data_IF_392662580748
#
_entry.id   IF_392662580748
#
_cell.length_a   1.000
_cell.length_b   1.000
_cell.length_c   1.000
_cell.angle_alpha   90.00
_cell.angle_beta   90.00
_cell.angle_gamma   90.00
#
_symmetry.space_group_name_H-M   'P 1'
#
loop_
_entity.id
_entity.type
_entity.pdbx_description
1 polymer ?
#
# COMPACT_ATOMS: atom_id res chain seq x y z
N UNK A 1 -20.82 0.17 0.61
CA UNK A 1 -22.13 -0.14 0.22
C UNK A 1 -23.01 0.24 -0.98
N UNK A 2 -24.01 -0.26 -1.03
CA UNK A 2 -24.64 -0.01 -2.49
C UNK A 2 -26.19 -0.24 -2.00
N UNK A 3 -26.94 -0.01 -3.02
CA UNK A 3 -28.57 0.74 -2.38
C UNK A 3 -28.91 -0.60 -2.71
N UNK A 4 -29.29 -1.94 -3.40
CA UNK A 4 -29.58 -2.94 -3.44
C UNK A 4 -28.48 -3.89 -3.04
N UNK A 5 -27.98 -4.91 -1.93
CA UNK A 5 -27.91 -5.92 -1.52
C UNK A 5 -27.70 -6.94 -2.17
N UNK A 6 -29.12 -7.18 -2.57
CA UNK A 6 -29.51 -8.24 -3.27
C UNK A 6 -28.87 -8.58 -4.92
N UNK A 7 -28.20 -7.80 -5.45
CA UNK A 7 -27.84 -7.57 -6.39
C UNK A 7 -26.43 -8.18 -6.45
N UNK A 8 -25.93 -8.91 -5.10
CA UNK A 8 -24.37 -9.19 -5.05
C UNK A 8 -24.76 -10.33 -4.30
N UNK A 9 -24.46 -11.68 -4.79
CA UNK A 9 -24.85 -12.80 -4.19
C UNK A 9 -23.24 -13.68 -4.21
N UNK A 10 -22.94 -13.96 -3.08
CA UNK A 10 -21.24 -14.29 -2.68
C UNK A 10 -21.54 -15.63 -2.56
N UNK A 11 -20.98 -16.55 -3.68
CA UNK A 11 -20.72 -17.74 -3.81
C UNK A 11 -19.56 -18.50 -2.67
N UNK A 12 -19.77 -19.59 -2.03
CA UNK A 12 -18.85 -20.32 -1.01
C UNK A 12 -18.25 -21.30 -1.83
N UNK A 13 -16.99 -21.51 -1.68
CA UNK A 13 -16.10 -20.80 -1.10
C UNK A 13 -15.38 -19.69 -1.79
N UNK A 14 -15.26 -18.63 -0.98
CA UNK A 14 -14.68 -17.10 -1.76
C UNK A 14 -13.24 -17.16 -1.36
N UNK A 15 -12.92 -17.28 0.36
CA UNK A 15 -11.34 -17.40 0.23
C UNK A 15 -10.73 -18.66 0.25
N UNK A 16 -9.51 -18.41 0.32
CA UNK A 16 -8.60 -19.25 0.05
C UNK A 16 -7.27 -18.75 0.65
N UNK A 17 -6.43 -19.74 1.54
CA UNK A 17 -5.26 -19.34 1.57
C UNK A 17 -4.33 -20.29 1.07
N UNK A 18 -3.46 -19.58 0.44
CA UNK A 18 -1.87 -20.05 0.14
C UNK A 18 -1.37 -20.20 1.06
N UNK A 19 -1.57 -22.11 1.26
CA UNK A 19 0.16 -22.75 2.08
C UNK A 19 1.62 -22.65 1.91
N UNK A 20 2.16 -22.13 2.09
CA UNK A 20 3.48 -22.80 1.81
C UNK A 20 3.82 -24.04 2.68
N UNK A 21 3.81 -25.63 2.27
CA UNK A 21 4.46 -26.66 3.10
C UNK A 21 6.05 -26.31 3.71
N UNK A 22 5.61 -27.44 5.44
CA UNK A 22 5.04 -28.38 5.30
C UNK A 22 4.39 -28.77 6.82
N UNK A 23 3.41 -30.01 7.48
CA UNK A 23 2.79 -29.84 8.65
C UNK A 23 1.32 -29.42 9.38
N UNK A 24 0.68 -28.53 8.60
CA UNK A 24 -0.51 -27.65 8.58
C UNK A 24 -1.66 -29.24 9.60
N UNK A 25 -1.56 -29.17 10.84
CA UNK A 25 -3.08 -28.88 11.37
C UNK A 25 -3.54 -28.17 12.13
N UNK A 26 -4.75 -27.48 11.95
CA UNK A 26 -5.89 -27.61 13.64
C UNK A 26 -7.39 -26.95 12.86
N UNK A 27 -8.21 -27.43 13.54
CA UNK A 27 -9.76 -27.59 13.19
C UNK A 27 -10.21 -25.99 14.40
N UNK A 28 -10.48 -25.25 13.42
CA UNK A 28 -11.95 -24.36 14.73
C UNK A 28 -12.06 -23.29 14.63
N UNK A 29 -13.60 -23.15 13.69
CA UNK A 29 -14.32 -21.73 14.20
C UNK A 29 -14.29 -20.38 13.85
N UNK A 30 -14.99 -19.51 13.06
CA UNK A 30 -16.10 -19.25 12.96
C UNK A 30 -16.84 -18.22 11.90
N UNK A 31 -17.64 -18.06 11.22
CA UNK A 31 -18.43 -17.29 11.16
C UNK A 31 -18.21 -15.44 10.41
N UNK A 32 -18.65 -15.51 9.24
CA UNK A 32 -18.16 -14.26 8.66
C UNK A 32 -19.14 -12.83 9.31
N UNK A 33 -18.91 -11.66 9.05
CA UNK A 33 -19.96 -10.68 9.75
C UNK A 33 -21.06 -9.86 8.87
N UNK A 34 -22.22 -10.22 8.13
CA UNK A 34 -22.91 -9.07 7.90
C UNK A 34 -23.89 -8.09 8.88
N UNK A 35 -23.04 -7.03 9.29
CA UNK A 35 -24.41 -6.37 10.01
C UNK A 35 -23.14 -4.55 10.20
N UNK A 36 -23.34 -3.79 9.36
CA UNK A 36 -23.29 -2.20 10.06
C UNK A 36 -23.97 -1.95 10.69
N UNK A 37 -24.49 -2.04 11.71
CA UNK A 37 -25.09 -1.03 13.01
C UNK A 37 -23.27 -0.66 13.70
N UNK A 38 -22.69 0.05 12.95
CA UNK A 38 -21.81 1.49 13.93
C UNK A 38 -22.01 2.16 13.65
N UNK A 39 -22.81 3.49 14.08
CA UNK A 39 -23.10 4.87 13.63
C UNK A 39 -22.54 5.56 14.85
N UNK A 40 -21.81 5.56 15.36
CA UNK A 40 -21.20 6.92 16.07
C UNK A 40 -21.09 7.05 17.50
N UNK A 41 -20.47 5.42 17.83
CA UNK A 41 -20.07 5.52 19.58
C UNK A 41 -18.59 5.83 19.77
N UNK A 42 -18.05 6.25 18.64
CA UNK A 42 -16.64 6.80 19.08
C UNK A 42 -16.30 7.96 17.84
N UNK A 43 -16.37 9.52 18.71
CA UNK A 43 -16.32 10.62 18.27
C UNK A 43 -15.13 11.23 18.00
N UNK A 44 -14.29 10.61 18.42
CA UNK A 44 -12.68 10.33 18.51
C UNK A 44 -12.08 10.00 16.83
N UNK A 45 -12.72 9.38 15.92
CA UNK A 45 -12.46 8.05 15.04
C UNK A 45 -12.99 8.50 13.77
N UNK A 46 -12.30 8.63 12.91
CA UNK A 46 -12.86 8.74 11.53
C UNK A 46 -13.63 7.64 11.00
N UNK A 47 -14.40 8.25 10.44
CA UNK A 47 -15.98 6.92 9.67
C UNK A 47 -15.44 7.20 8.35
N UNK A 48 -15.37 6.46 7.68
CA UNK A 48 -14.91 6.47 6.19
C UNK A 48 -16.16 5.33 5.73
N UNK A 49 -16.94 5.85 4.70
CA UNK A 49 -17.96 4.47 4.16
C UNK A 49 -17.47 4.37 2.95
N UNK A 50 -16.66 3.31 2.50
CA UNK A 50 -16.35 2.71 0.97
C UNK A 50 -17.99 2.43 0.64
N UNK A 51 -17.68 3.33 -0.87
CA UNK A 51 -19.12 3.47 -1.56
C UNK A 51 -19.35 2.46 -2.82
N UNK A 52 -20.36 1.81 -3.92
CA UNK A 52 -20.04 1.41 -4.88
C UNK A 52 -21.73 1.93 -5.57
N UNK A 53 -21.21 2.13 -6.99
CA UNK A 53 -23.22 1.81 -7.50
C UNK A 53 -22.92 1.70 -9.52
N UNK A 54 -23.93 0.90 -9.65
CA UNK A 54 -23.56 1.08 -11.35
C UNK A 54 -23.38 2.49 -12.15
N UNK A 55 -23.20 2.30 -13.20
CA UNK A 55 -23.10 4.07 -13.37
C UNK A 55 -24.30 4.54 -13.97
N UNK A 56 -24.67 4.84 -12.68
CA UNK A 56 -26.49 5.28 -12.66
C UNK A 56 -26.15 7.32 -11.80
N UNK A 57 -26.04 7.78 -12.18
CA UNK A 57 -25.64 9.55 -11.37
C UNK A 57 -27.08 9.04 -10.87
N UNK A 58 -28.23 9.11 -10.88
CA UNK A 58 -29.37 9.04 -9.94
C UNK A 58 -29.44 7.81 -8.64
N UNK A 59 -28.56 6.63 -9.17
CA UNK A 59 -28.07 5.96 -8.18
C UNK A 59 -26.80 6.26 -7.15
N UNK A 60 -25.92 6.73 -7.80
CA UNK A 60 -25.08 8.00 -6.97
C UNK A 60 -25.26 8.78 -6.21
N UNK A 61 -26.30 9.30 -6.40
CA UNK A 61 -27.24 10.77 -5.49
C UNK A 61 -28.05 10.14 -4.49
N UNK A 62 -28.53 9.20 -4.77
CA UNK A 62 -29.53 8.18 -3.39
C UNK A 62 -28.36 7.31 -2.91
N UNK A 63 -27.29 7.35 -3.31
CA UNK A 63 -26.71 6.16 -1.92
C UNK A 63 -25.66 7.12 -1.43
N UNK A 64 -24.93 8.64 -1.98
CA UNK A 64 -24.58 9.45 -1.06
C UNK A 64 -25.61 10.21 -0.05
N UNK A 65 -26.41 10.55 -0.47
CA UNK A 65 -27.65 11.19 0.56
C UNK A 65 -27.84 10.20 1.95
N UNK A 66 -27.97 8.80 1.30
CA UNK A 66 -28.27 8.05 2.30
C UNK A 66 -27.73 7.70 3.53
N UNK A 67 -26.12 7.33 2.73
CA UNK A 67 -24.88 7.28 3.31
C UNK A 67 -24.41 8.28 4.11
N UNK A 68 -24.65 9.85 3.71
CA UNK A 68 -24.23 11.43 4.23
C UNK A 68 -24.66 11.55 5.54
N UNK A 69 -26.43 10.94 5.56
CA UNK A 69 -26.90 11.19 6.55
C UNK A 69 -27.32 9.71 7.83
N UNK A 70 -26.13 9.12 7.84
CA UNK A 70 -25.25 8.47 9.22
C UNK A 70 -24.70 9.26 9.66
N UNK A 71 -24.06 10.55 9.36
CA UNK A 71 -23.11 11.58 10.39
C UNK A 71 -21.75 10.51 9.57
N UNK A 72 -21.26 9.97 8.97
CA UNK A 72 -19.51 9.77 8.15
C UNK A 72 -18.74 10.95 8.38
N UNK A 73 -17.91 10.86 7.98
CA UNK A 73 -16.44 11.89 7.71
C UNK A 73 -16.28 12.12 6.05
N UNK A 74 -16.47 10.54 5.95
CA UNK A 74 -15.82 11.27 4.85
C UNK A 74 -16.40 9.75 3.83
N UNK A 75 -16.73 9.47 2.40
CA UNK A 75 -16.76 8.78 1.49
C UNK A 75 -15.28 8.20 0.71
N UNK A 76 -15.23 6.89 0.64
CA UNK A 76 -14.32 6.00 -0.04
C UNK A 76 -14.70 5.18 -1.46
N UNK A 77 -14.08 6.31 -2.56
CA UNK A 77 -14.93 5.59 -4.09
C UNK A 77 -14.45 4.28 -4.41
N UNK A 78 -15.06 2.93 -4.57
CA UNK A 78 -14.26 2.28 -5.22
C UNK A 78 -14.73 1.66 -6.51
N UNK A 79 -13.42 2.19 -7.23
CA UNK A 79 -13.18 2.24 -8.90
C UNK A 79 -12.38 0.79 -9.11
N UNK A 80 -12.16 0.11 -8.03
CA UNK A 80 -11.67 -1.07 -8.72
C UNK A 80 -11.45 -2.34 -8.10
N UNK A 81 -12.79 -3.11 -7.60
CA UNK A 81 -12.34 -4.59 -6.97
C UNK A 81 -12.50 -5.28 -8.19
N UNK A 82 -11.64 -6.67 -8.26
CA UNK A 82 -11.65 -7.12 -9.21
C UNK A 82 -12.65 -8.23 -9.10
N UNK A 83 -13.31 -8.29 -8.50
CA UNK A 83 -14.88 -8.80 -8.36
C UNK A 83 -15.72 -7.97 -9.26
N UNK A 84 -15.76 -6.90 -9.57
CA UNK A 84 -16.36 -6.34 -10.62
C UNK A 84 -16.90 -7.13 -11.75
N UNK A 85 -18.07 -6.85 -11.96
CA UNK A 85 -19.06 -7.38 -12.82
C UNK A 85 -18.84 -6.30 -13.94
N UNK A 86 -17.90 -6.69 -15.30
CA UNK A 86 -17.34 -6.00 -16.19
C UNK A 86 -18.97 -5.79 -17.29
N UNK A 87 -19.15 -6.86 -17.09
CA UNK A 87 -20.88 -7.36 -17.90
C UNK A 87 -21.97 -6.28 -17.18
N UNK A 88 -21.32 -5.88 -16.10
CA UNK A 88 -22.06 -4.04 -15.63
C UNK A 88 -21.70 -3.04 -15.98
N UNK A 89 -20.57 -2.78 -16.18
CA UNK A 89 -19.72 -1.74 -16.31
C UNK A 89 -19.44 -1.41 -14.99
N UNK A 90 -19.07 -2.34 -14.25
CA UNK A 90 -18.78 -2.16 -12.71
C UNK A 90 -17.06 -2.99 -12.90
N UNK A 91 -16.86 -1.90 -12.15
CA UNK A 91 -15.08 -2.48 -11.94
C UNK A 91 -14.20 -3.34 -12.88
N UNK A 92 -13.86 -2.62 -14.09
CA UNK A 92 -12.65 -3.28 -15.18
C UNK A 92 -11.50 -2.50 -14.48
N UNK A 93 -10.18 -3.08 -14.14
CA UNK A 93 -9.19 -3.62 -14.50
C UNK A 93 -8.09 -2.38 -14.46
N UNK A 94 -8.79 -0.92 -13.69
CA UNK A 94 -7.51 0.13 -13.82
C UNK A 94 -5.82 -0.59 -12.67
N UNK A 95 -6.31 -1.29 -11.68
CA UNK A 95 -5.26 -1.44 -10.63
C UNK A 95 -4.38 -2.24 -10.93
N UNK A 96 -4.19 -2.27 -12.21
CA UNK A 96 -3.20 -3.39 -12.47
C UNK A 96 -1.80 -2.92 -12.82
N UNK A 97 -1.68 -1.85 -13.85
CA UNK A 97 -0.34 -1.20 -14.44
C UNK A 97 0.03 -0.08 -13.32
N UNK A 98 0.80 0.10 -12.85
CA UNK A 98 1.49 1.33 -12.20
C UNK A 98 1.80 2.41 -13.27
N UNK A 99 1.87 2.70 -14.46
CA UNK A 99 1.87 3.19 -15.54
C UNK A 99 0.18 4.44 -15.26
N UNK A 100 -0.78 3.47 -15.79
CA UNK A 100 -2.14 3.44 -15.66
C UNK A 100 -2.78 3.23 -14.58
N UNK A 101 -1.95 3.70 -13.51
CA UNK A 101 -2.41 3.79 -12.09
C UNK A 101 -2.85 6.08 -11.71
N UNK A 102 -1.55 6.41 -12.36
CA UNK A 102 -1.55 7.90 -11.88
C UNK A 102 -2.38 8.46 -12.72
N UNK A 103 -2.81 8.18 -13.95
CA UNK A 103 -3.70 8.88 -15.15
C UNK A 103 -5.50 8.74 -14.33
N UNK A 104 -5.90 7.76 -13.34
CA UNK A 104 -6.95 7.65 -12.86
C UNK A 104 -6.95 8.60 -11.76
N UNK A 105 -6.31 8.49 -10.79
CA UNK A 105 -5.83 9.44 -10.03
C UNK A 105 -5.89 11.01 -10.08
N UNK A 106 -4.89 11.20 -11.17
CA UNK A 106 -4.98 12.41 -11.69
C UNK A 106 -6.44 13.13 -12.17
N UNK A 107 -7.40 12.23 -12.82
CA UNK A 107 -8.66 12.43 -12.97
C UNK A 107 -9.49 12.56 -11.93
N UNK A 108 -9.65 11.25 -10.92
CA UNK A 108 -9.78 11.54 -9.33
C UNK A 108 -10.05 13.28 -9.17
N UNK A 109 -8.33 13.09 -8.82
CA UNK A 109 -7.94 14.79 -7.66
C UNK A 109 -8.60 15.75 -8.91
N UNK A 110 -8.56 15.96 -10.06
CA UNK A 110 -9.37 17.06 -11.08
C UNK A 110 -11.00 17.48 -11.13
N UNK A 111 -11.00 15.89 -10.90
CA UNK A 111 -12.96 15.53 -10.45
C UNK A 111 -13.31 16.13 -9.42
N UNK A 112 -12.03 16.62 -8.39
CA UNK A 112 -12.82 17.10 -6.70
C UNK A 112 -12.28 15.98 -5.65
N UNK A 113 -11.80 15.12 -5.94
CA UNK A 113 -11.28 14.02 -5.02
C UNK A 113 -10.71 14.45 -4.32
N UNK A 114 -10.46 14.59 -2.58
CA UNK A 114 -9.51 14.98 -1.90
C UNK A 114 -8.16 14.34 -1.20
N UNK A 115 -8.63 13.30 -2.15
CA UNK A 115 -7.53 11.96 -1.56
C UNK A 115 -7.87 10.94 -2.45
N UNK A 116 -6.58 10.21 -2.41
CA UNK A 116 -6.15 8.60 -3.38
C UNK A 116 -6.31 7.49 -2.16
N UNK A 117 -6.88 6.59 -2.37
CA UNK A 117 -6.72 4.87 -1.21
C UNK A 117 -5.96 4.08 -2.36
N UNK A 118 -4.79 3.55 -2.33
CA UNK A 118 -4.06 2.81 -2.87
C UNK A 118 -3.38 1.85 -1.85
N UNK A 119 -3.44 0.77 -2.51
CA UNK A 119 -4.03 -0.45 -3.42
C UNK A 119 -5.51 -1.32 -2.94
N UNK A 120 -5.75 -1.58 -4.18
CA UNK A 120 -6.98 -2.64 -3.91
C UNK A 120 -6.24 -3.83 -4.24
N UNK A 121 -7.06 -4.79 -3.81
CA UNK A 121 -6.28 -6.02 -4.19
C UNK A 121 -5.77 -6.48 -5.83
N UNK A 122 -4.85 -7.57 -5.98
CA UNK A 122 -3.84 -7.81 -7.25
C UNK A 122 -4.95 -8.56 -7.69
N UNK A 123 -5.13 -8.70 -9.46
CA UNK A 123 -6.34 -10.32 -9.70
C UNK A 123 -5.10 -11.02 -9.75
N UNK A 124 -5.66 -12.40 -9.15
CA UNK A 124 -4.52 -13.47 -9.26
C UNK A 124 -5.45 -15.13 -9.42
N UNK A 125 -4.56 -15.95 -10.02
CA UNK A 125 -5.21 -17.23 -9.91
C UNK A 125 -4.65 -17.96 -8.57
N UNK A 126 -5.41 -18.31 -7.58
CA UNK A 126 -4.51 -18.59 -6.54
C UNK A 126 -3.75 -20.06 -6.75
N UNK A 127 -4.40 -21.04 -7.26
CA UNK A 127 -3.72 -22.32 -7.39
C UNK A 127 -4.62 -22.83 -8.70
N UNK A 128 -3.86 -24.15 -9.22
CA UNK A 128 -4.78 -25.32 -9.94
C UNK A 128 -4.37 -26.58 -9.15
N UNK A 129 -5.10 -27.93 -8.69
CA UNK A 129 -5.46 -28.69 -7.95
C UNK A 129 -4.57 -29.94 -8.72
N UNK A 130 -3.51 -30.47 -8.84
CA UNK A 130 -2.95 -30.86 -9.42
C UNK A 130 -3.24 -32.28 -9.77
N UNK A 131 -4.34 -32.67 -9.21
CA UNK A 131 -4.84 -33.99 -9.13
C UNK A 131 -6.22 -33.85 -10.03
N UNK A 132 -7.08 -32.73 -9.65
CA UNK A 132 -8.25 -32.50 -10.66
C UNK A 132 -8.27 -31.71 -11.67
N UNK A 133 -6.93 -31.16 -12.02
CA UNK A 133 -6.61 -29.83 -12.55
C UNK A 133 -7.58 -28.82 -12.60
N UNK A 134 -8.47 -28.52 -11.62
CA UNK A 134 -9.54 -27.60 -11.52
C UNK A 134 -9.14 -26.68 -10.52
N UNK A 135 -9.15 -25.47 -10.73
CA UNK A 135 -8.01 -24.21 -9.90
C UNK A 135 -9.12 -24.15 -8.84
N UNK A 136 -8.64 -23.41 -7.83
CA UNK A 136 -8.74 -23.42 -6.25
C UNK A 136 -9.07 -21.82 -6.21
N UNK A 137 -9.35 -21.69 -5.05
CA UNK A 137 -10.86 -22.11 -4.65
C UNK A 137 -11.79 -22.43 -5.75
N UNK A 138 -12.29 -23.28 -5.73
CA UNK A 138 -13.74 -24.20 -6.46
C UNK A 138 -15.10 -23.80 -5.97
N UNK A 139 -15.91 -23.54 -6.96
CA UNK A 139 -17.10 -23.57 -6.36
C UNK A 139 -17.93 -24.86 -7.86
N UNK A 140 -18.36 -25.21 -7.30
CA UNK A 140 -19.55 -26.12 -9.04
C UNK A 140 -18.39 -26.95 -9.30
N UNK A 141 -17.01 -26.97 -9.78
CA UNK A 141 -15.92 -27.01 -10.32
C UNK A 141 -15.49 -26.57 -11.29
N UNK A 142 -15.73 -25.10 -11.24
CA UNK A 142 -15.21 -23.77 -11.97
C UNK A 142 -14.80 -22.34 -10.69
N UNK A 143 -14.12 -21.66 -11.18
CA UNK A 143 -13.65 -20.67 -10.58
C UNK A 143 -13.21 -19.15 -11.59
N UNK A 144 -12.90 -18.37 -10.99
CA UNK A 144 -12.88 -16.94 -11.38
C UNK A 144 -11.33 -16.28 -10.65
N UNK A 145 -10.43 -15.64 -11.61
CA UNK A 145 -9.58 -14.64 -11.21
C UNK A 145 -10.04 -14.00 -9.82
N UNK A 146 -9.22 -14.40 -8.27
CA UNK A 146 -9.80 -13.22 -7.18
C UNK A 146 -8.78 -12.60 -7.21
N UNK A 147 -8.90 -11.78 -5.53
CA UNK A 147 -8.12 -10.84 -5.50
C UNK A 147 -6.81 -11.39 -4.61
N UNK A 148 -5.96 -10.97 -5.10
CA UNK A 148 -4.55 -11.36 -4.01
C UNK A 148 -4.90 -10.05 -3.27
N UNK A 149 -3.89 -10.64 -2.16
CA UNK A 149 -3.98 -9.36 -0.81
C UNK A 149 -2.75 -10.40 -0.21
N UNK A 150 -2.59 -9.70 1.44
CA UNK A 150 -1.51 -10.21 2.65
C UNK A 150 0.03 -9.43 1.85
N UNK A 151 0.50 -9.79 2.89
CA UNK A 151 2.18 -9.73 2.76
C UNK A 151 2.71 -9.70 1.57
N UNK A 152 2.13 -10.57 0.95
CA UNK A 152 2.42 -10.79 -0.60
C UNK A 152 2.59 -9.62 -1.64
N UNK A 153 1.88 -8.80 -1.10
CA UNK A 153 1.25 -7.59 -2.04
C UNK A 153 1.98 -6.55 -1.85
N UNK A 154 2.91 -6.59 -0.23
CA UNK A 154 2.93 -4.98 0.15
C UNK A 154 4.15 -4.45 -0.68
N UNK A 155 4.95 -5.08 -1.61
CA UNK A 155 6.68 -4.46 -2.27
C UNK A 155 5.53 -3.77 -3.33
N UNK A 156 4.61 -4.21 -3.90
CA UNK A 156 3.74 -3.73 -5.13
C UNK A 156 3.06 -2.59 -4.61
N UNK A 157 2.29 -2.92 -3.60
CA UNK A 157 1.66 -1.83 -2.96
C UNK A 157 1.86 -0.37 -3.01
N UNK A 158 3.66 -0.56 -2.21
CA UNK A 158 4.69 0.40 -1.81
C UNK A 158 4.77 0.90 -3.19
N UNK A 159 5.39 0.33 -4.50
CA UNK A 159 5.73 1.04 -5.76
C UNK A 159 4.37 1.96 -6.33
N UNK A 160 3.29 1.38 -6.24
CA UNK A 160 2.26 1.95 -6.39
C UNK A 160 1.81 3.13 -5.84
N UNK A 161 2.23 3.41 -4.77
CA UNK A 161 2.00 4.54 -3.44
C UNK A 161 2.97 5.35 -3.96
N UNK A 162 4.32 5.23 -4.02
CA UNK A 162 5.21 5.87 -4.29
C UNK A 162 5.02 6.92 -5.45
N UNK A 163 4.71 5.94 -6.69
CA UNK A 163 4.12 6.71 -8.07
C UNK A 163 2.92 7.53 -7.89
N UNK A 164 2.13 7.56 -7.16
CA UNK A 164 1.01 8.34 -7.12
C UNK A 164 1.57 9.55 -6.06
N UNK A 165 2.27 9.04 -5.40
CA UNK A 165 2.84 10.61 -4.32
C UNK A 165 3.81 11.29 -5.27
N UNK A 166 4.48 10.62 -5.73
CA UNK A 166 5.79 11.62 -6.97
C UNK A 166 4.32 12.36 -7.87
N UNK A 167 3.74 11.83 -8.68
CA UNK A 167 2.80 12.52 -9.24
C UNK A 167 2.04 13.68 -8.55
N UNK A 168 1.32 13.15 -7.72
CA UNK A 168 0.90 13.72 -6.78
C UNK A 168 1.55 15.43 -6.48
N UNK A 169 3.06 14.79 -5.70
CA UNK A 169 4.15 15.83 -5.31
C UNK A 169 4.22 16.93 -6.70
N UNK A 170 4.48 16.60 -7.56
CA UNK A 170 4.77 17.06 -9.08
C UNK A 170 3.56 17.90 -9.46
N UNK A 171 2.68 17.14 -9.89
CA UNK A 171 1.16 17.84 -10.80
C UNK A 171 0.49 18.85 -9.70
N UNK A 172 -0.27 18.50 -8.28
CA UNK A 172 -0.66 18.80 -7.21
C UNK A 172 0.03 19.27 -6.02
N UNK A 173 -0.19 20.52 -5.51
CA UNK A 173 0.41 20.58 -4.55
C UNK A 173 0.17 19.96 -2.94
N UNK A 174 0.75 18.58 -2.62
CA UNK A 174 0.59 17.78 -1.91
C UNK A 174 0.07 18.41 -0.63
N UNK A 175 0.43 19.15 -0.31
CA UNK A 175 -0.01 19.85 1.17
C UNK A 175 -2.22 19.79 1.47
N UNK A 176 -2.75 19.69 0.15
CA UNK A 176 -4.21 19.32 0.05
C UNK A 176 -4.43 18.26 -0.48
N UNK A 177 -3.56 17.19 -0.68
CA UNK A 177 -4.65 16.08 -1.18
C UNK A 177 -3.74 15.14 -0.10
N UNK A 178 -4.85 13.34 0.56
CA UNK A 178 -4.71 12.69 0.74
C UNK A 178 -4.23 11.58 0.51
N UNK A 179 -3.04 10.72 0.63
CA UNK A 179 -3.03 9.51 -0.02
C UNK A 179 -3.52 8.31 1.25
N UNK A 180 -3.79 7.52 0.67
CA UNK A 180 -4.40 6.29 1.83
C UNK A 180 -3.56 5.30 1.30
N UNK A 181 -2.45 4.53 1.92
CA UNK A 181 -1.86 3.49 1.45
C UNK A 181 -2.28 2.25 2.37
N UNK A 182 -2.26 0.82 1.03
CA UNK A 182 -2.88 -0.09 1.60
C UNK A 182 -2.38 -0.99 0.74
N UNK A 183 -2.04 -2.32 0.98
CA UNK A 183 -1.65 -3.56 0.88
C UNK A 183 -0.71 -4.09 1.90
N UNK A 184 -0.87 -5.32 2.59
CA UNK A 184 0.09 -6.47 3.34
C UNK A 184 1.06 -6.11 4.27
N UNK A 185 -0.07 -4.73 5.39
CA UNK A 185 0.69 -4.42 6.23
C UNK A 185 -0.13 -4.77 7.26
N UNK A 186 0.94 -5.50 8.09
CA UNK A 186 1.03 -6.74 9.74
C UNK A 186 2.02 -5.52 10.44
N UNK A 187 2.76 -4.78 10.69
CA UNK A 187 3.60 -4.45 11.19
C UNK A 187 3.37 -2.92 11.49
N UNK A 188 4.18 -2.37 12.38
CA UNK A 188 4.26 -0.84 12.11
C UNK A 188 5.34 -0.19 11.46
N UNK A 189 6.39 -0.93 11.55
CA UNK A 189 7.21 -0.93 10.15
C UNK A 189 6.78 -0.64 8.82
N UNK A 190 6.11 -1.49 8.83
CA UNK A 190 5.11 -1.81 6.99
C UNK A 190 4.37 -0.48 7.02
N UNK A 191 3.83 -0.05 8.24
CA UNK A 191 3.20 1.39 7.98
C UNK A 191 3.74 2.72 7.89
N UNK A 192 5.20 2.38 8.43
CA UNK A 192 6.04 3.46 8.25
C UNK A 192 6.27 3.46 6.56
N UNK A 193 6.85 2.34 6.13
CA UNK A 193 7.51 2.61 4.36
C UNK A 193 6.27 2.97 4.13
N UNK A 194 4.56 2.70 4.35
CA UNK A 194 4.08 3.64 3.20
C UNK A 194 3.88 4.97 3.87
N UNK A 195 3.97 5.70 4.59
CA UNK A 195 3.93 7.06 5.62
C UNK A 195 5.83 7.78 4.70
N UNK A 196 6.22 7.00 4.81
CA UNK A 196 7.71 7.30 4.15
C UNK A 196 7.66 7.52 2.70
N UNK A 197 6.83 6.86 1.88
CA UNK A 197 6.41 6.90 0.66
C UNK A 197 5.76 8.14 0.50
N UNK A 198 5.39 8.82 1.18
CA UNK A 198 4.31 9.66 1.38
C UNK A 198 2.78 9.51 1.40
N UNK A 199 2.35 8.29 2.20
CA UNK A 199 1.16 8.27 2.66
C UNK A 199 0.84 8.83 3.86
N UNK A 200 -0.95 9.67 4.00
CA UNK A 200 -1.17 10.57 4.98
C UNK A 200 -1.83 9.53 5.91
N UNK A 201 -2.18 8.17 5.57
CA UNK A 201 -2.67 7.25 6.10
C UNK A 201 -2.76 5.90 5.51
N UNK A 202 -2.59 4.73 6.50
CA UNK A 202 -2.20 3.22 5.75
C UNK A 202 -3.68 2.80 6.66
N UNK A 203 -3.85 1.85 5.49
CA UNK A 203 -4.77 0.98 6.46
C UNK A 203 -5.06 -0.57 6.03
N UNK A 204 -6.00 -1.50 6.75
CA UNK A 204 -5.16 -2.93 6.75
C UNK A 204 -6.45 -3.54 6.86
N UNK A 205 -6.64 -4.68 6.12
CA UNK A 205 -7.13 -5.58 5.76
C UNK A 205 -7.14 -7.31 6.25
N UNK A 206 -6.14 -7.61 5.28
CA UNK A 206 -5.58 -8.76 5.71
C UNK A 206 -4.84 -9.00 6.74
N UNK A 207 -4.29 -8.37 7.51
CA UNK A 207 -3.48 -8.81 8.46
C UNK A 207 -4.64 -8.67 10.04
N UNK A 208 -5.52 -7.70 10.00
CA UNK A 208 -6.79 -8.08 11.13
C UNK A 208 -7.23 -9.24 10.71
N UNK A 209 -7.88 -9.98 9.45
CA UNK A 209 -8.00 -10.76 9.92
C UNK A 209 -7.32 -12.47 10.44
N UNK A 210 -6.06 -11.88 10.06
CA UNK A 210 -5.13 -12.87 10.35
C UNK A 210 -4.77 -12.79 11.84
N UNK A 211 -4.92 -11.67 12.63
CA UNK A 211 -4.21 -11.76 13.09
C UNK A 211 -5.00 -10.76 15.04
N UNK A 212 -6.38 -10.33 14.33
CA UNK A 212 -6.92 -9.78 15.11
C UNK A 212 -7.03 -8.43 15.30
N UNK A 213 -8.09 -8.18 15.67
CA UNK A 213 -8.38 -6.43 15.49
C UNK A 213 -7.20 -5.57 16.87
N UNK A 214 -6.97 -6.38 18.11
CA UNK A 214 -5.78 -6.13 18.57
C UNK A 214 -4.55 -5.94 18.32
N UNK A 215 -4.31 -6.37 16.88
CA UNK A 215 -3.15 -5.77 16.02
C UNK A 215 -2.57 -4.50 15.74
N UNK A 216 -3.84 -3.70 16.19
CA UNK A 216 -3.47 -2.11 15.94
C UNK A 216 -2.70 -1.35 16.77
N UNK A 217 -3.55 -1.66 18.27
CA UNK A 217 -2.24 -1.82 19.09
C UNK A 217 -0.74 -1.69 18.95
N UNK A 218 -0.04 -2.93 18.21
CA UNK A 218 0.89 -3.15 18.29
C UNK A 218 1.30 -2.18 16.90
N UNK A 219 0.63 -2.02 16.04
CA UNK A 219 0.84 -0.83 14.56
C UNK A 219 1.32 0.36 15.27
N UNK A 220 0.77 0.62 16.66
CA UNK A 220 0.78 1.80 17.21
C UNK A 220 2.02 2.18 17.59
N UNK A 221 2.46 0.89 18.25
CA UNK A 221 3.34 0.93 19.38
C UNK A 221 4.57 1.16 18.77
N UNK A 222 4.77 -0.06 17.96
CA UNK A 222 6.06 -0.18 15.98
C UNK A 222 6.28 1.17 15.51
N UNK A 223 5.04 2.00 15.25
CA UNK A 223 5.32 2.96 14.78
C UNK A 223 5.90 4.14 15.86
N UNK A 224 4.89 4.58 16.65
CA UNK A 224 6.05 5.56 17.91
C UNK A 224 7.49 4.96 18.32
N UNK A 225 7.88 3.82 18.04
CA UNK A 225 8.97 3.24 18.16
C UNK A 225 10.14 3.47 17.36
N UNK A 226 9.80 3.33 15.75
CA UNK A 226 10.10 3.82 14.85
C UNK A 226 10.33 5.48 14.92
N UNK A 227 9.43 6.39 15.34
CA UNK A 227 9.50 8.01 14.93
C UNK A 227 10.80 7.84 16.46
N UNK A 228 10.88 7.19 17.33
CA UNK A 228 11.38 7.60 18.78
C UNK A 228 13.07 7.58 17.65
N UNK A 229 13.64 6.34 17.10
CA UNK A 229 14.64 6.05 16.95
C UNK A 229 15.29 6.97 15.68
N UNK A 230 14.14 7.52 15.46
CA UNK A 230 14.59 8.62 13.81
C UNK A 230 14.34 10.39 14.57
N UNK A 231 14.10 10.54 15.68
CA UNK A 231 13.37 11.88 16.69
C UNK A 231 12.45 12.49 16.05
N UNK A 232 11.71 12.05 15.38
CA UNK A 232 10.51 12.65 15.05
C UNK A 232 9.38 12.51 15.84
N UNK A 233 8.66 13.51 15.69
CA UNK A 233 7.57 14.37 16.55
C UNK A 233 5.84 14.08 16.16
N UNK A 234 6.37 13.77 14.79
CA UNK A 234 5.02 13.91 13.91
C UNK A 234 5.05 12.79 13.04
N UNK A 235 4.44 12.28 12.28
CA UNK A 235 4.32 11.55 10.75
C UNK A 235 4.28 12.31 9.65
N UNK A 236 4.10 13.50 10.03
CA UNK A 236 4.62 14.75 8.78
C UNK A 236 6.07 14.66 9.25
N UNK A 237 6.67 14.26 9.66
CA UNK A 237 8.61 14.83 9.98
C UNK A 237 9.07 13.99 8.74
N UNK A 238 8.11 12.89 8.94
CA UNK A 238 8.81 11.78 7.66
C UNK A 238 7.95 11.65 6.48
N UNK A 239 6.94 12.33 6.60
CA UNK A 239 5.95 11.70 5.35
C UNK A 239 6.99 12.03 3.92
N UNK A 240 6.84 11.02 3.07
CA UNK A 240 7.50 11.35 2.06
C UNK A 240 9.07 11.38 1.66
N UNK A 241 9.80 11.13 2.55
CA UNK A 241 11.41 11.58 3.14
C UNK A 241 11.97 10.57 2.25
N UNK A 242 11.14 9.29 1.75
CA UNK A 242 11.89 8.60 0.69
C UNK A 242 12.01 9.14 -0.60
N UNK A 243 10.94 10.02 -0.79
CA UNK A 243 11.00 9.87 -2.32
C UNK A 243 11.58 10.54 -3.00
N UNK A 244 13.06 11.05 -2.53
CA UNK A 244 13.91 11.49 -3.00
C UNK A 244 14.79 11.18 -3.11
N UNK A 245 14.73 9.74 -2.67
CA UNK A 245 16.00 8.59 -2.97
C UNK A 245 16.18 7.58 -4.31
N UNK A 246 14.34 7.76 -4.67
CA UNK A 246 13.82 7.07 -6.14
C UNK A 246 14.53 7.52 -7.31
N UNK A 247 15.26 6.95 -8.46
CA UNK A 247 15.47 7.87 -9.34
C UNK A 247 15.46 6.73 -10.76
N UNK A 248 15.74 6.77 -11.71
CA UNK A 248 15.79 6.30 -13.25
C UNK A 248 16.78 5.69 -13.31
N UNK A 249 17.20 3.94 -13.71
CA UNK A 249 18.09 3.55 -14.16
C UNK A 249 19.53 4.24 -14.73
N UNK A 250 18.94 5.10 -15.50
CA UNK A 250 19.97 5.91 -16.39
C UNK A 250 20.67 6.65 -15.15
N UNK A 251 19.87 7.57 -14.72
CA UNK A 251 20.50 8.67 -13.92
C UNK A 251 21.07 7.71 -12.70
N UNK A 252 20.87 6.47 -12.23
CA UNK A 252 21.99 5.30 -11.36
C UNK A 252 23.08 5.20 -11.61
N UNK A 253 23.25 4.76 -12.98
CA UNK A 253 24.25 4.96 -13.98
C UNK A 253 25.21 5.60 -13.96
N UNK A 254 24.80 6.66 -14.47
CA UNK A 254 25.29 7.78 -14.14
C UNK A 254 25.70 8.01 -12.75
N UNK A 255 25.54 8.36 -12.05
CA UNK A 255 25.45 8.52 -10.14
C UNK A 255 26.64 7.52 -10.12
N UNK A 256 26.70 6.31 -10.26
CA UNK A 256 27.66 5.49 -10.19
C UNK A 256 29.01 5.33 -10.83
N UNK A 257 28.85 5.93 -11.89
CA UNK A 257 30.35 6.42 -12.60
C UNK A 257 30.71 7.50 -12.33
N UNK A 258 29.99 8.61 -11.96
CA UNK A 258 30.64 9.51 -10.94
C UNK A 258 31.21 9.74 -9.99
N UNK A 259 30.51 8.83 -8.99
CA UNK A 259 31.14 8.37 -7.62
C UNK A 259 32.35 6.95 -7.97
N UNK A 260 33.07 6.36 -8.86
CA UNK A 260 33.65 5.76 -9.30
C UNK A 260 35.28 6.74 -9.33
N UNK A 261 34.22 7.70 -10.33
CA UNK A 261 35.48 8.96 -11.13
C UNK A 261 35.93 9.68 -9.59
N UNK A 262 35.35 10.25 -8.70
CA UNK A 262 35.75 10.87 -7.33
C UNK A 262 36.56 9.94 -6.78
N UNK A 263 36.32 8.39 -6.35
CA UNK A 263 37.36 7.77 -5.63
C UNK A 263 38.45 7.56 -6.58
N UNK A 264 38.68 7.05 -7.91
CA UNK A 264 39.84 7.48 -8.86
C UNK A 264 40.54 8.81 -8.78
N UNK A 265 40.17 9.86 -8.71
CA UNK A 265 40.97 11.02 -8.31
C UNK A 265 41.31 11.31 -7.38
N UNK A 266 40.76 10.28 -6.02
CA UNK A 266 41.18 10.83 -4.25
C UNK A 266 42.14 10.06 -4.07
N UNK A 267 41.96 8.76 -4.93
CA UNK A 267 43.41 7.83 -5.20
C UNK A 267 44.34 8.17 -5.68
N UNK A 268 44.54 8.88 -6.94
CA UNK A 268 45.43 9.61 -7.29
C UNK A 268 46.03 10.91 -6.56
N UNK A 269 45.33 11.38 -5.92
CA UNK A 269 45.83 12.52 -4.95
C UNK A 269 46.14 11.91 -3.53
N UNK A 270 45.64 10.67 -2.93
CA UNK A 270 47.32 10.00 -2.63
C UNK A 270 48.50 9.82 -2.45
N UNK A 271 49.54 10.83 -2.39
CA UNK A 271 50.93 10.39 -2.94
C UNK A 271 51.19 9.06 -3.16
N UNK A 272 51.86 8.72 -3.82
CA UNK A 272 52.51 7.75 -4.34
C UNK A 272 53.73 7.38 -2.93
N UNK A 273 53.83 5.66 -2.58
CA UNK A 273 54.65 5.24 -1.80
C UNK A 273 56.03 5.97 -1.63
N UNK A 274 56.08 6.65 -3.16
CA UNK A 274 57.36 6.87 -3.16
C UNK A 274 58.20 8.28 -2.61
N UNK A 275 56.39 9.38 -2.35
CA UNK A 275 56.90 10.30 -1.75
C UNK A 275 56.30 10.61 -0.60
N UNK A 276 56.55 9.02 0.32
CA UNK A 276 56.35 9.60 1.96
C UNK A 276 57.62 9.51 2.55
N UNK A 277 57.47 10.54 3.44
CA UNK A 277 58.05 11.17 4.52
C UNK A 277 57.46 10.50 5.52
N UNK A 278 58.57 10.01 6.73
CA UNK A 278 58.14 9.04 7.81
C UNK A 278 57.51 9.85 8.99
N UNK A 279 57.17 11.16 8.79
CA UNK A 279 55.91 11.94 9.90
C UNK A 279 54.78 11.51 9.32
N UNK A 280 54.44 11.89 8.20
CA UNK A 280 53.07 11.69 7.46
C UNK A 280 52.65 10.33 7.95
N UNK A 281 53.38 9.32 8.47
CA UNK A 281 52.63 8.10 8.84
C UNK A 281 51.82 8.15 10.27
N UNK A 282 52.35 8.81 11.02
CA UNK A 282 51.34 9.00 12.68
C UNK A 282 50.05 9.56 11.98
N UNK A 283 49.90 10.87 11.42
CA UNK A 283 48.91 11.10 11.11
C UNK A 283 47.68 10.61 10.55
N UNK A 284 47.71 9.84 9.00
CA UNK A 284 47.45 9.02 9.02
C UNK A 284 46.54 7.81 9.72
N UNK A 285 47.25 7.26 10.19
CA UNK A 285 46.89 6.05 10.86
C UNK A 285 45.98 6.76 12.33
N UNK A 286 46.57 7.88 12.75
CA UNK A 286 45.06 8.19 13.99
C UNK A 286 43.66 8.79 13.42
N UNK A 287 43.86 8.65 12.10
CA UNK A 287 42.75 9.25 11.25
C UNK A 287 41.71 7.96 10.98
N UNK A 288 42.52 6.64 10.87
CA UNK A 288 41.93 5.56 10.42
C UNK A 288 41.15 4.30 11.57
N UNK A 289 41.42 4.96 13.16
CA UNK A 289 41.66 4.68 14.11
C UNK A 289 40.55 4.75 14.82
N UNK A 290 39.95 6.02 14.57
CA UNK A 290 38.42 6.67 15.22
C UNK A 290 37.50 6.70 14.24
N UNK A 291 36.86 5.50 14.48
CA UNK A 291 35.20 5.40 14.24
C UNK A 291 35.11 4.65 15.91
#
# INVERSE_FOLDING_TARGET
VSLDAAKVINVTPRYAKLRAGANGSVKGQIIGWENIELIKEYPDRILIASIMEEYSKSGWEELIDRVEQTGIDAFEINFSCPHGMPERKMGAAVGQDCVLLEEPARVALRSGCEGIAAINTIMSVMGINLKTLRPEPCVEGYSTPGGYSSKAVHPIALGKVMNIAKMMKAEFNDDHYSLSGIGGVETGGDAAEFILLGASTVQVCTGVMMHGYPMVKRLCEELKEFMRTHDFSSIEDFRGASLEYFTSHTDLVRRQQEAIRQRKAVRKGLKSDKEWTGDGFVEETESMVSN
#
